data_IF_416686792596
#
_entry.id   IF_416686792596
#
_cell.length_a   1.000
_cell.length_b   1.000
_cell.length_c   1.000
_cell.angle_alpha   90.00
_cell.angle_beta   90.00
_cell.angle_gamma   90.00
#
_symmetry.space_group_name_H-M   'P 1'
#
loop_
_entity.id
_entity.type
_entity.pdbx_description
1 polymer ?
#
# COMPACT_ATOMS: atom_id res chain seq x y z
N UNK A 1 -46.45 -20.24 -13.80
CA UNK A 1 -45.59 -20.07 -14.58
C UNK A 1 -44.02 -20.03 -13.35
N UNK A 2 -43.53 -21.36 -13.31
CA UNK A 2 -42.65 -22.01 -12.36
C UNK A 2 -41.37 -21.62 -14.02
N UNK A 3 -40.39 -20.24 -12.79
CA UNK A 3 -39.19 -19.90 -13.86
C UNK A 3 -39.03 -18.77 -14.11
N UNK A 4 -38.55 -17.96 -12.74
CA UNK A 4 -37.23 -17.18 -12.92
C UNK A 4 -36.99 -16.36 -11.22
N UNK A 5 -37.54 -17.12 -10.37
CA UNK A 5 -36.87 -16.51 -8.94
C UNK A 5 -35.24 -16.57 -8.77
N UNK A 6 -34.77 -18.05 -9.54
CA UNK A 6 -33.39 -18.58 -9.14
C UNK A 6 -32.26 -17.03 -9.80
N UNK A 7 -33.05 -16.73 -10.98
CA UNK A 7 -31.70 -15.91 -11.67
C UNK A 7 -31.94 -14.67 -10.96
N UNK A 8 -32.45 -13.95 -10.02
CA UNK A 8 -32.82 -12.77 -9.16
C UNK A 8 -32.07 -12.97 -8.03
N UNK A 9 -32.15 -14.07 -7.54
CA UNK A 9 -31.35 -14.07 -6.30
C UNK A 9 -29.86 -14.59 -6.75
N UNK A 10 -28.86 -14.77 -7.78
CA UNK A 10 -28.13 -14.76 -8.32
C UNK A 10 -27.30 -13.71 -9.07
N UNK A 11 -28.34 -12.65 -9.16
CA UNK A 11 -27.94 -11.20 -9.85
C UNK A 11 -28.02 -10.18 -8.36
N UNK A 12 -28.71 -10.36 -7.40
CA UNK A 12 -28.25 -9.92 -6.24
C UNK A 12 -27.46 -10.42 -5.79
N UNK A 13 -27.27 -11.84 -5.40
CA UNK A 13 -25.42 -11.88 -4.94
C UNK A 13 -24.28 -11.38 -6.01
N UNK A 14 -24.05 -11.44 -6.83
CA UNK A 14 -23.28 -10.84 -7.99
C UNK A 14 -23.07 -9.73 -7.69
N UNK A 15 -23.99 -8.37 -7.29
CA UNK A 15 -24.46 -7.13 -6.84
C UNK A 15 -23.32 -6.83 -5.63
N UNK A 16 -23.75 -7.59 -4.65
CA UNK A 16 -23.05 -7.38 -3.32
C UNK A 16 -21.39 -7.62 -3.78
N UNK A 17 -21.14 -8.59 -4.31
CA UNK A 17 -19.67 -8.96 -4.43
C UNK A 17 -18.88 -7.92 -5.12
N UNK A 18 -19.39 -6.87 -5.44
CA UNK A 18 -19.01 -5.86 -6.52
C UNK A 18 -18.74 -4.45 -5.22
N UNK A 19 -17.66 -4.58 -4.67
CA UNK A 19 -16.92 -3.24 -3.93
C UNK A 19 -16.42 -3.75 -2.27
N UNK A 20 -16.00 -4.32 -2.31
CA UNK A 20 -14.15 -4.41 -0.95
C UNK A 20 -13.33 -4.20 -1.99
N UNK A 21 -12.68 -3.01 -2.38
CA UNK A 21 -11.63 -3.03 -2.52
C UNK A 21 -10.60 -3.15 -1.72
N UNK A 22 -10.02 -4.57 -1.20
CA UNK A 22 -9.52 -4.72 -0.17
C UNK A 22 -8.02 -4.38 -0.42
N UNK A 23 -7.05 -4.45 0.55
CA UNK A 23 -5.35 -4.53 0.81
C UNK A 23 -5.24 -5.97 0.86
N UNK A 24 -4.90 -6.21 -0.91
CA UNK A 24 -4.00 -8.00 -0.58
C UNK A 24 -2.76 -8.20 0.29
N UNK A 25 -2.33 -7.03 1.13
CA UNK A 25 -0.89 -7.57 2.14
C UNK A 25 -1.52 -8.68 2.90
N UNK A 26 -0.32 -9.59 3.12
CA UNK A 26 -0.43 -10.99 3.91
C UNK A 26 0.64 -11.18 4.63
N UNK A 27 0.78 -11.35 5.90
CA UNK A 27 2.20 -12.00 6.81
C UNK A 27 2.57 -13.06 6.55
N UNK A 28 3.80 -13.55 6.22
CA UNK A 28 4.25 -14.66 5.42
C UNK A 28 5.25 -14.86 5.86
N UNK A 29 5.69 -16.04 7.09
CA UNK A 29 7.18 -16.15 7.76
C UNK A 29 7.91 -14.72 8.12
N UNK A 30 7.16 -14.08 8.79
CA UNK A 30 7.05 -12.68 9.66
C UNK A 30 7.35 -11.32 8.06
N UNK A 31 7.81 -11.68 6.84
CA UNK A 31 7.57 -11.01 5.46
C UNK A 31 6.12 -10.58 5.37
N UNK A 32 5.72 -9.04 5.01
CA UNK A 32 4.71 -8.85 4.24
C UNK A 32 5.16 -8.51 3.21
N UNK A 33 3.60 -9.50 1.94
CA UNK A 33 3.55 -9.53 0.69
C UNK A 33 2.82 -9.47 0.54
N UNK A 34 2.73 -8.87 -0.87
CA UNK A 34 1.68 -8.24 -1.60
C UNK A 34 1.42 -6.95 -1.86
N UNK A 35 2.49 -6.17 -0.79
CA UNK A 35 1.85 -4.52 -1.15
C UNK A 35 2.21 -3.98 -1.72
N UNK A 36 0.95 -2.87 -2.62
CA UNK A 36 1.15 -2.32 -3.50
C UNK A 36 1.35 -1.25 -3.37
N UNK A 37 2.35 0.00 -4.61
CA UNK A 37 2.26 1.48 -4.64
C UNK A 37 2.42 1.43 -6.30
N UNK A 38 1.14 1.86 -6.04
CA UNK A 38 0.75 2.98 -7.92
C UNK A 38 1.28 4.19 -7.94
N UNK A 39 1.39 4.84 -8.69
CA UNK A 39 2.07 5.97 -9.32
C UNK A 39 0.76 6.43 -10.32
N UNK A 40 0.39 7.69 -10.09
CA UNK A 40 -0.62 8.29 -10.65
C UNK A 40 -0.24 8.63 -12.40
N UNK A 41 -1.04 7.96 -13.17
CA UNK A 41 -0.82 8.76 -14.56
C UNK A 41 -0.61 9.68 -14.85
N UNK A 42 -0.76 10.84 -13.89
CA UNK A 42 -0.64 12.65 -14.03
C UNK A 42 1.03 12.65 -13.68
N UNK A 43 1.37 11.91 -13.09
CA UNK A 43 2.77 12.49 -13.28
C UNK A 43 3.77 12.21 -14.17
N UNK A 44 5.08 13.12 -14.51
CA UNK A 44 5.55 13.36 -15.69
C UNK A 44 6.44 11.96 -15.53
N UNK A 45 7.03 11.48 -16.59
CA UNK A 45 7.55 10.13 -16.69
C UNK A 45 8.94 10.62 -15.43
N UNK A 46 9.70 10.07 -14.79
CA UNK A 46 10.89 10.36 -13.60
C UNK A 46 11.54 8.93 -13.69
N UNK A 47 13.29 8.59 -14.15
CA UNK A 47 13.26 7.34 -13.82
C UNK A 47 14.16 7.41 -12.66
N UNK A 48 14.15 8.94 -11.88
CA UNK A 48 14.94 8.37 -10.56
C UNK A 48 13.88 8.20 -9.51
N UNK A 49 12.07 8.20 -10.21
CA UNK A 49 11.17 8.00 -9.04
C UNK A 49 11.48 6.45 -8.50
N UNK A 50 10.96 5.87 -9.18
CA UNK A 50 11.02 4.51 -9.13
C UNK A 50 12.16 3.43 -7.87
N UNK A 51 13.44 4.77 -8.63
CA UNK A 51 14.47 4.34 -7.12
C UNK A 51 14.41 4.65 -6.37
N UNK A 52 13.94 6.19 -5.93
CA UNK A 52 13.44 6.92 -4.47
C UNK A 52 12.45 6.00 -4.19
N UNK A 53 11.34 5.76 -4.60
CA UNK A 53 10.65 3.96 -3.85
C UNK A 53 10.68 3.62 -3.75
N UNK A 54 11.71 2.59 -4.01
CA UNK A 54 12.41 1.15 -3.52
C UNK A 54 13.80 1.95 -2.62
N UNK A 55 14.24 2.75 -2.42
CA UNK A 55 15.03 3.58 -1.37
C UNK A 55 14.15 3.69 0.35
N UNK A 56 13.10 3.78 -0.09
CA UNK A 56 11.77 4.53 0.38
C UNK A 56 11.91 3.24 1.36
N UNK A 57 11.13 1.87 0.27
CA UNK A 57 10.58 0.56 1.13
C UNK A 57 11.64 -0.36 2.02
N UNK A 58 13.20 -0.17 0.99
CA UNK A 58 13.69 -0.60 2.09
C UNK A 58 14.32 -0.10 3.09
N UNK A 59 14.42 0.95 2.99
CA UNK A 59 14.29 1.98 4.36
C UNK A 59 13.13 1.49 5.93
N UNK A 60 12.14 1.57 5.16
CA UNK A 60 10.82 0.96 5.87
C UNK A 60 11.25 -0.37 6.15
N UNK A 61 11.67 -1.09 5.75
CA UNK A 61 11.78 -2.55 5.86
C UNK A 61 12.79 -2.81 6.96
N UNK A 62 14.13 -1.95 6.66
CA UNK A 62 15.21 -2.28 7.86
C UNK A 62 14.37 -1.74 9.26
N UNK A 63 13.87 -0.39 8.98
CA UNK A 63 13.88 0.46 10.19
C UNK A 63 12.03 -0.70 10.77
N UNK A 64 11.55 -1.31 10.51
CA UNK A 64 10.39 -2.08 10.67
C UNK A 64 10.97 -3.09 11.36
N UNK A 65 12.15 -3.86 10.93
CA UNK A 65 12.90 -5.45 10.79
C UNK A 65 13.79 -4.68 12.60
N UNK A 66 14.19 -3.49 13.02
CA UNK A 66 14.81 -3.44 13.73
C UNK A 66 13.57 -3.26 15.30
N UNK A 67 12.79 -1.89 14.68
CA UNK A 67 11.91 -1.96 15.31
C UNK A 67 10.98 -2.93 16.43
N UNK A 68 10.91 -3.92 15.75
CA UNK A 68 10.20 -5.09 15.84
C UNK A 68 11.04 -6.42 16.20
N UNK A 69 12.02 -6.06 17.16
CA UNK A 69 13.15 -6.96 17.58
C UNK A 69 13.68 -7.95 16.55
N UNK A 70 13.91 -7.53 15.07
CA UNK A 70 14.43 -8.76 14.67
C UNK A 70 13.40 -9.43 13.63
N UNK A 71 11.74 -8.92 14.03
CA UNK A 71 10.89 -10.39 13.19
C UNK A 71 10.40 -9.45 12.03
N UNK A 72 9.74 -8.83 11.66
CA UNK A 72 8.99 -8.05 10.79
C UNK A 72 9.56 -7.36 9.56
N UNK A 73 9.28 -7.64 8.26
CA UNK A 73 9.66 -6.93 6.87
C UNK A 73 9.08 -6.67 5.94
N UNK A 74 9.25 -5.68 5.20
CA UNK A 74 8.72 -6.01 3.96
C UNK A 74 8.92 -6.86 3.28
N UNK A 75 8.52 -8.41 2.57
CA UNK A 75 9.21 -9.07 1.19
C UNK A 75 9.00 -9.12 0.57
N UNK A 76 7.75 -8.43 -0.11
CA UNK A 76 7.33 -8.81 -1.44
C UNK A 76 6.65 -7.35 -1.71
N UNK A 77 6.89 -6.44 -2.68
CA UNK A 77 6.32 -4.98 -2.94
C UNK A 77 6.27 -4.79 -4.22
N UNK A 78 5.06 -4.75 -5.26
CA UNK A 78 4.82 -4.16 -6.35
C UNK A 78 4.86 -2.85 -6.75
N UNK A 79 5.41 -2.24 -7.48
CA UNK A 79 5.79 -0.90 -7.87
C UNK A 79 4.48 -0.81 -9.17
N UNK A 80 3.62 -0.70 -9.81
CA UNK A 80 2.34 -0.06 -11.08
C UNK A 80 3.06 1.05 -11.60
N UNK A 81 3.38 0.47 -12.38
CA UNK A 81 4.08 1.69 -13.57
C UNK A 81 2.63 2.42 -13.95
N UNK A 82 2.32 3.78 -14.09
CA UNK A 82 1.11 4.05 -15.50
C UNK A 82 1.63 3.97 -16.79
N UNK A 83 0.29 3.64 -17.46
CA UNK A 83 0.43 3.05 -18.97
C UNK A 83 0.77 4.64 -19.70
N UNK A 84 0.59 5.48 -19.18
CA UNK A 84 1.11 7.25 -19.79
C UNK A 84 2.53 6.98 -20.08
N UNK A 85 3.38 6.20 -18.98
CA UNK A 85 4.97 6.19 -19.37
C UNK A 85 5.28 4.94 -20.30
N UNK A 86 6.49 5.08 -20.55
CA UNK A 86 7.37 4.47 -21.58
C UNK A 86 7.19 2.87 -21.00
N UNK A 87 6.93 2.01 -21.90
CA UNK A 87 7.32 0.57 -21.75
C UNK A 87 8.67 0.16 -21.52
N UNK A 88 9.24 -0.45 -20.21
CA UNK A 88 10.51 -0.85 -20.35
C UNK A 88 10.85 -2.16 -20.61
N UNK A 89 11.95 -3.19 -21.02
CA UNK A 89 11.75 -4.37 -21.49
C UNK A 89 11.94 -5.23 -19.70
N UNK A 90 12.14 -4.91 -19.05
CA UNK A 90 12.20 -4.94 -17.40
C UNK A 90 11.24 -5.16 -16.58
N UNK A 91 9.94 -4.04 -16.91
CA UNK A 91 8.64 -4.10 -16.60
C UNK A 91 8.00 -5.62 -16.97
N UNK A 92 7.14 -6.06 -15.79
CA UNK A 92 6.44 -7.26 -15.91
C UNK A 92 5.05 -6.88 -15.84
N UNK A 93 4.11 -7.64 -16.82
CA UNK A 93 2.86 -7.66 -16.21
C UNK A 93 1.99 -7.87 -15.10
N UNK A 94 0.75 -6.74 -14.27
CA UNK A 94 0.47 -6.62 -12.97
C UNK A 94 -0.15 -7.75 -13.36
N UNK A 95 -0.42 -8.90 -11.89
CA UNK A 95 -1.02 -9.85 -12.14
C UNK A 95 -2.37 -9.72 -11.57
N UNK A 96 -2.29 -9.10 -10.37
CA UNK A 96 -3.93 -8.75 -9.28
C UNK A 96 -3.37 -7.16 -8.86
N UNK A 97 -2.00 -6.63 -9.01
CA UNK A 97 -2.30 -5.53 -8.67
C UNK A 97 -2.75 -4.42 -9.39
N UNK A 98 -3.56 -3.37 -9.01
CA UNK A 98 -4.54 -2.54 -9.69
C UNK A 98 -4.28 -1.15 -9.41
N UNK A 99 -4.88 -0.24 -9.78
CA UNK A 99 -4.40 0.95 -8.80
C UNK A 99 -5.72 1.51 -8.10
N UNK A 100 -6.95 0.46 -7.73
CA UNK A 100 -7.97 0.44 -7.08
C UNK A 100 -7.56 -0.40 -5.95
N UNK A 101 -7.05 -1.22 -5.82
CA UNK A 101 -5.87 -2.07 -4.63
C UNK A 101 -4.81 -1.71 -3.97
N UNK A 102 -4.20 -0.51 -4.67
CA UNK A 102 -3.26 0.21 -4.15
C UNK A 102 -2.81 0.79 -2.63
N UNK A 103 -2.02 0.17 -2.15
CA UNK A 103 -1.64 0.69 -0.54
C UNK A 103 -1.60 1.82 -0.24
N UNK A 104 -0.83 2.16 -1.27
CA UNK A 104 0.23 3.78 -1.61
C UNK A 104 0.35 3.89 -2.95
N UNK A 105 -0.60 5.13 -2.54
CA UNK A 105 -0.07 6.07 -3.84
C UNK A 105 0.76 7.17 -4.13
N UNK A 106 1.70 7.16 -5.32
CA UNK A 106 2.16 8.45 -5.58
C UNK A 106 1.41 9.42 -6.77
N UNK A 107 1.21 10.23 -5.68
CA UNK A 107 -0.07 11.17 -6.88
C UNK A 107 0.83 12.68 -6.45
N UNK A 108 0.37 13.36 -7.56
CA UNK A 108 0.59 14.64 -7.41
C UNK A 108 0.11 15.76 -5.98
N UNK A 109 0.60 17.11 -5.81
CA UNK A 109 0.45 17.36 -4.66
C UNK A 109 -1.33 17.95 -4.68
N UNK A 110 -2.04 18.09 -3.62
CA UNK A 110 -3.67 18.50 -3.91
C UNK A 110 -3.96 19.48 -2.71
N UNK A 111 -3.18 20.53 -3.06
CA UNK A 111 -3.95 21.50 -3.49
C UNK A 111 -2.21 21.77 -3.98
N UNK A 112 -2.38 22.08 -5.51
CA UNK A 112 -0.48 22.39 -6.19
C UNK A 112 0.53 23.00 -5.29
N UNK A 113 1.39 22.31 -5.32
CA UNK A 113 2.99 23.12 -4.34
C UNK A 113 2.62 22.50 -2.78
N UNK A 114 1.30 22.15 -2.09
CA UNK A 114 1.24 21.67 -0.53
C UNK A 114 1.51 19.88 -0.55
N UNK A 115 2.51 19.59 -0.17
CA UNK A 115 3.46 18.14 -0.38
C UNK A 115 3.18 17.55 1.08
N UNK A 116 1.82 16.72 1.28
CA UNK A 116 1.53 16.57 2.99
C UNK A 116 1.05 15.17 2.85
N UNK A 117 1.92 14.35 3.54
CA UNK A 117 1.60 12.84 3.61
C UNK A 117 0.04 12.86 3.75
N UNK A 118 -0.61 12.12 3.75
CA UNK A 118 -2.03 11.78 4.00
C UNK A 118 -2.34 9.85 3.65
N UNK A 119 -3.12 9.61 5.09
CA UNK A 119 -3.81 8.61 4.80
C UNK A 119 -5.58 8.75 4.72
N UNK A 120 -5.68 7.77 3.97
CA UNK A 120 -7.30 7.60 4.11
C UNK A 120 -7.71 6.51 5.19
N UNK A 121 -8.30 6.94 6.37
CA UNK A 121 -8.62 6.42 7.57
C UNK A 121 -10.48 6.41 7.55
N UNK A 122 -10.90 5.68 7.43
CA UNK A 122 -12.46 5.49 7.76
C UNK A 122 -13.20 5.14 8.91
N UNK A 123 -11.63 4.39 9.32
CA UNK A 123 -11.93 3.81 10.81
C UNK A 123 -11.32 4.78 12.19
N UNK A 124 -11.41 4.12 13.39
CA UNK A 124 -11.35 4.85 14.77
C UNK A 124 -9.72 4.99 14.58
N UNK A 125 -9.15 5.40 15.80
CA UNK A 125 -7.78 5.54 15.58
C UNK A 125 -7.89 4.48 16.40
N UNK A 126 -6.64 3.93 15.69
CA UNK A 126 -5.95 2.24 16.10
C UNK A 126 -6.52 1.30 15.13
N UNK A 127 -7.12 1.47 14.43
CA UNK A 127 -7.89 1.01 13.14
C UNK A 127 -6.69 1.16 12.11
N UNK A 128 -6.79 0.13 11.05
CA UNK A 128 -5.92 -0.01 9.89
C UNK A 128 -6.41 1.19 9.15
N UNK A 129 -5.32 2.11 8.25
CA UNK A 129 -5.80 2.85 7.46
C UNK A 129 -5.86 2.15 5.99
N UNK A 130 -6.60 2.95 5.09
CA UNK A 130 -7.09 2.11 3.84
C UNK A 130 -6.07 2.79 2.88
N UNK A 131 -5.91 3.50 2.91
CA UNK A 131 -4.67 3.96 1.78
C UNK A 131 -3.62 5.32 2.20
N UNK A 132 -2.27 5.31 1.59
CA UNK A 132 -1.11 6.09 1.92
C UNK A 132 -1.08 6.95 0.84
N UNK A 133 -1.00 8.10 0.56
CA UNK A 133 -0.82 9.14 -0.38
C UNK A 133 0.36 9.64 -0.10
N UNK A 134 1.04 9.73 -0.62
CA UNK A 134 2.95 10.89 -1.11
C UNK A 134 2.78 11.46 -2.25
N UNK A 135 3.48 12.35 -2.47
CA UNK A 135 4.23 12.88 -3.09
C UNK A 135 5.62 12.55 -3.92
N UNK A 136 6.03 12.47 -4.83
CA UNK A 136 6.93 12.81 -5.61
C UNK A 136 8.40 13.32 -4.25
N UNK A 137 7.52 14.25 -3.74
CA UNK A 137 9.11 15.53 -3.04
C UNK A 137 9.07 14.88 -1.50
N UNK A 138 7.91 13.64 -1.26
CA UNK A 138 7.98 13.30 0.08
C UNK A 138 8.81 11.86 -0.02
N UNK A 139 8.44 11.06 -1.19
CA UNK A 139 8.94 9.92 -1.44
C UNK A 139 10.65 10.26 -1.61
N UNK A 140 11.29 11.13 -2.38
CA UNK A 140 12.44 12.01 -2.57
C UNK A 140 13.30 12.03 -1.42
N UNK A 141 12.81 12.09 0.04
CA UNK A 141 13.27 13.12 0.53
C UNK A 141 13.44 14.52 1.11
N UNK A 142 13.12 15.14 0.08
CA UNK A 142 13.04 16.62 -0.36
C UNK A 142 12.38 17.47 1.06
N UNK A 143 11.41 16.60 1.89
CA UNK A 143 10.50 16.77 3.10
C UNK A 143 11.32 16.53 4.23
N UNK A 144 11.98 15.67 4.19
CA UNK A 144 12.76 15.57 5.67
C UNK A 144 12.45 16.04 6.53
N UNK A 145 12.89 17.63 6.35
CA UNK A 145 12.88 18.08 7.55
C UNK A 145 11.58 18.19 8.39
N UNK A 146 10.68 18.02 7.31
CA UNK A 146 9.38 18.42 7.62
C UNK A 146 8.33 17.25 8.20
N UNK A 147 8.91 16.10 7.80
CA UNK A 147 8.27 15.05 8.07
C UNK A 147 8.70 13.54 8.55
N UNK A 148 10.28 13.79 8.57
CA UNK A 148 11.52 12.28 8.74
C UNK A 148 11.24 11.93 7.27
N UNK A 149 12.11 11.00 7.69
CA UNK A 149 12.84 9.92 6.57
C UNK A 149 11.02 8.94 6.04
N UNK A 150 11.30 8.78 4.77
CA UNK A 150 10.17 8.32 3.92
C UNK A 150 9.64 7.11 4.41
N UNK A 151 10.64 6.42 4.52
CA UNK A 151 10.32 5.01 4.82
C UNK A 151 10.24 4.89 6.17
N UNK A 152 10.18 5.29 7.27
CA UNK A 152 9.56 5.88 8.49
C UNK A 152 8.56 5.87 8.48
N UNK A 153 7.98 7.34 7.51
CA UNK A 153 6.85 7.53 7.30
C UNK A 153 5.65 6.44 7.09
N UNK A 154 6.08 5.64 6.10
CA UNK A 154 4.94 4.61 5.46
C UNK A 154 5.05 3.64 6.38
N UNK A 155 5.83 3.18 7.37
CA UNK A 155 5.95 2.26 8.19
C UNK A 155 4.75 2.88 9.86
N UNK A 156 4.78 4.14 9.63
CA UNK A 156 3.51 4.39 10.82
C UNK A 156 2.37 5.00 10.34
N UNK A 157 2.20 5.80 9.16
CA UNK A 157 1.04 6.52 8.90
C UNK A 157 0.45 5.45 8.32
N UNK A 158 0.66 3.77 7.90
CA UNK A 158 -0.31 2.99 7.17
C UNK A 158 -1.27 2.11 8.39
N UNK A 159 -0.79 1.88 9.62
CA UNK A 159 -1.73 0.94 10.15
C UNK A 159 -1.91 -0.41 9.61
N UNK A 160 -1.15 -0.02 7.98
CA UNK A 160 -1.48 -1.10 6.94
C UNK A 160 -0.90 -2.94 7.94
N UNK A 161 -0.30 -2.68 9.15
CA UNK A 161 0.51 -3.48 9.57
C UNK A 161 0.19 -4.48 11.29
N UNK A 162 -1.03 -3.15 11.65
CA UNK A 162 -1.16 -3.14 13.17
C UNK A 162 -1.68 -4.66 13.47
N UNK A 163 -3.46 -4.72 12.41
CA UNK A 163 -3.86 -5.63 12.77
C UNK A 163 -3.02 -7.00 12.98
N UNK A 164 -2.39 -7.52 12.35
CA UNK A 164 -1.96 -8.49 12.32
C UNK A 164 -0.85 -8.59 13.58
N UNK A 165 -0.17 -7.72 13.89
CA UNK A 165 0.50 -7.23 15.01
C UNK A 165 0.05 -7.86 16.16
N UNK A 166 -1.07 -7.23 16.30
CA UNK A 166 -1.87 -7.53 17.87
C UNK A 166 -2.03 -8.66 17.80
N UNK A 167 -2.38 -9.71 16.91
CA UNK A 167 -3.09 -11.14 16.64
C UNK A 167 -1.72 -12.15 17.13
N UNK A 168 -0.67 -11.78 17.22
CA UNK A 168 0.61 -12.16 17.80
C UNK A 168 1.42 -12.06 19.20
N UNK A 169 0.77 -10.63 19.43
CA UNK A 169 1.57 -10.25 20.84
C UNK A 169 0.69 -10.82 22.34
N UNK A 170 0.05 -11.84 22.21
CA UNK A 170 -0.63 -12.64 23.13
C UNK A 170 -0.44 -14.12 23.26
N UNK A 171 0.23 -14.76 22.22
CA UNK A 171 0.45 -16.21 22.08
C UNK A 171 1.89 -16.28 22.98
N UNK A 172 2.08 -16.81 23.87
CA UNK A 172 3.50 -17.69 24.90
C UNK A 172 2.43 -18.60 25.39
N UNK A 173 2.75 -19.81 24.57
CA UNK A 173 3.18 -20.97 25.53
C UNK A 173 4.27 -21.13 26.07
N UNK A 174 4.27 -21.35 27.30
CA UNK A 174 6.42 -21.36 27.45
C UNK A 174 5.95 -23.21 28.10
N UNK A 175 7.27 -24.06 27.42
CA UNK A 175 7.14 -25.31 28.56
C UNK A 175 8.06 -25.05 29.73
#
# INVERSE_FOLDING_TARGET
>A
MMGSFKNFIFTLTLYLLQGATASLIQLNNNGYENIVIAIDPTLPEDDKLIQHIKDMVKEASTYLYEATERRFYFKDVSILIPKTWQTKPNYEKPKLETHKNADILIEVPNPPGNDVPRTDQIGQCGDKGERIHLTPDIVSGKKEKEYGLPGIMVTKFGGLMDHQEKQYRGRRETN
#
